data_IF_433349186459
#
_entry.id   IF_433349186459
#
_cell.length_a   1.000
_cell.length_b   1.000
_cell.length_c   1.000
_cell.angle_alpha   90.00
_cell.angle_beta   90.00
_cell.angle_gamma   90.00
#
_symmetry.space_group_name_H-M   'P 1'
#
loop_
_entity.id
_entity.type
_entity.pdbx_description
1 polymer ?
#
# COMPACT_ATOMS: atom_id res chain seq x y z
N UNK A 1 23.04 -14.58 -7.88
CA UNK A 1 23.66 -12.76 -6.93
C UNK A 1 22.91 -12.27 -6.46
N UNK A 2 22.77 -12.68 -5.14
CA UNK A 2 21.38 -11.23 -4.14
C UNK A 2 22.11 -9.93 -4.68
N UNK A 3 21.65 -9.32 -5.59
CA UNK A 3 21.08 -7.86 -5.39
C UNK A 3 21.21 -7.11 -4.14
N UNK A 4 21.31 -6.49 -3.61
CA UNK A 4 21.57 -5.55 -2.65
C UNK A 4 21.03 -4.29 -2.37
N UNK A 5 20.24 -3.73 -2.88
CA UNK A 5 19.56 -2.39 -3.19
C UNK A 5 20.97 -1.19 -2.77
N UNK A 6 21.56 -1.44 -1.13
CA UNK A 6 22.61 -0.61 -0.93
C UNK A 6 23.50 -1.31 -0.06
N UNK A 7 24.52 -1.22 0.33
CA UNK A 7 25.75 -1.48 1.39
C UNK A 7 26.20 -0.59 2.03
N UNK A 8 26.41 -0.54 3.23
CA UNK A 8 27.03 0.76 4.19
C UNK A 8 27.98 -0.13 5.16
N UNK A 9 29.29 0.38 5.09
CA UNK A 9 30.19 0.48 6.07
C UNK A 9 30.21 0.98 7.75
N UNK A 10 30.13 0.44 8.86
CA UNK A 10 29.75 1.29 9.89
C UNK A 10 31.03 0.79 10.82
N UNK A 11 32.52 1.26 10.96
CA UNK A 11 33.00 0.86 11.39
C UNK A 11 33.51 -1.09 10.73
N UNK A 12 33.83 -1.94 11.77
CA UNK A 12 33.75 -3.21 11.49
C UNK A 12 32.51 -3.76 11.03
N UNK A 13 31.36 -3.02 10.81
CA UNK A 13 30.01 -3.95 10.56
C UNK A 13 29.13 -3.62 9.01
N UNK A 14 29.22 -4.48 8.66
CA UNK A 14 28.39 -4.29 6.91
C UNK A 14 27.31 -4.11 7.38
N UNK A 15 26.21 -3.30 6.86
CA UNK A 15 25.09 -3.44 6.98
C UNK A 15 24.55 -3.45 5.08
N UNK A 16 23.57 -4.65 5.15
CA UNK A 16 23.48 -4.67 3.59
C UNK A 16 21.85 -4.44 3.39
N UNK A 17 20.72 -3.56 3.09
CA UNK A 17 19.60 -2.87 2.41
C UNK A 17 19.45 -4.20 1.43
N UNK A 18 18.34 -5.34 1.89
CA UNK A 18 17.36 -5.50 0.53
C UNK A 18 16.01 -4.48 0.48
N UNK A 19 15.61 -5.15 -0.93
CA UNK A 19 14.26 -4.53 -1.55
C UNK A 19 13.81 -5.11 -0.51
N UNK A 20 12.40 -4.95 -0.26
CA UNK A 20 11.28 -5.79 -0.04
C UNK A 20 10.67 -6.66 -1.15
N UNK A 21 10.53 -8.13 -0.85
CA UNK A 21 10.37 -8.91 -1.90
C UNK A 21 9.40 -8.40 -2.66
N UNK A 22 9.37 -8.33 -4.28
CA UNK A 22 8.47 -8.05 -5.25
C UNK A 22 6.84 -8.77 -4.56
N UNK A 23 6.28 -7.19 -4.65
CA UNK A 23 4.62 -7.68 -4.09
C UNK A 23 4.20 -8.56 -5.12
N UNK A 24 3.72 -10.04 -4.58
CA UNK A 24 2.57 -10.55 -5.64
C UNK A 24 1.32 -9.72 -6.56
N UNK A 25 0.80 -10.38 -7.22
CA UNK A 25 -0.60 -10.15 -7.84
C UNK A 25 -1.56 -10.06 -6.70
N UNK A 26 -2.10 -11.02 -5.57
CA UNK A 26 -2.27 -11.23 -4.94
C UNK A 26 -2.48 -10.43 -3.89
N UNK A 27 -1.60 -9.45 -3.41
CA UNK A 27 -0.99 -8.35 -2.67
C UNK A 27 -1.17 -7.12 -3.04
N UNK A 28 -1.07 -6.88 -4.16
CA UNK A 28 -1.28 -5.87 -5.26
C UNK A 28 -2.73 -5.57 -5.50
N UNK A 29 -3.26 -6.54 -5.35
CA UNK A 29 -5.00 -6.86 -5.58
C UNK A 29 -5.60 -6.69 -4.35
N UNK A 30 -5.09 -7.11 -2.82
CA UNK A 30 -5.43 -6.62 -1.58
C UNK A 30 -5.60 -4.93 -1.66
N UNK A 31 -4.06 -4.31 -1.48
CA UNK A 31 -3.63 -2.81 -1.94
C UNK A 31 -4.66 -2.31 -2.60
N UNK A 32 -5.16 -2.88 -3.75
CA UNK A 32 -5.69 -1.79 -4.82
C UNK A 32 -7.50 -2.13 -4.34
N UNK A 33 -7.59 -2.86 -3.87
CA UNK A 33 -9.05 -3.10 -3.27
C UNK A 33 -9.29 -2.22 -2.13
N UNK A 34 -8.06 -2.10 -1.36
CA UNK A 34 -8.41 -1.05 0.02
C UNK A 34 -8.54 0.55 -0.41
N UNK A 35 -7.34 0.68 -1.30
CA UNK A 35 -6.95 2.22 -2.16
C UNK A 35 -8.93 2.65 -2.96
N UNK A 36 -9.53 1.40 -3.60
CA UNK A 36 -10.43 1.57 -3.97
C UNK A 36 -11.77 1.84 -3.34
N UNK A 37 -11.83 1.23 -2.08
CA UNK A 37 -12.61 1.48 -0.84
C UNK A 37 -12.34 2.82 -0.50
N UNK A 38 -11.29 3.71 0.00
CA UNK A 38 -10.91 4.37 0.42
C UNK A 38 -11.59 6.00 -0.33
N UNK A 39 -10.94 5.59 -1.55
CA UNK A 39 -10.90 6.45 -2.33
C UNK A 39 -12.83 7.11 -2.55
N UNK A 40 -13.65 5.58 -2.61
CA UNK A 40 -14.90 5.86 -2.75
C UNK A 40 -15.76 6.40 -1.51
N UNK A 41 -15.19 6.23 0.15
CA UNK A 41 -15.51 6.68 1.06
C UNK A 41 -15.48 8.08 1.41
N UNK A 42 -14.06 8.23 0.39
CA UNK A 42 -13.59 9.88 0.70
C UNK A 42 -14.67 10.47 -0.29
N UNK A 43 -14.88 10.10 -1.75
CA UNK A 43 -15.44 10.65 -2.36
C UNK A 43 -17.52 11.04 -2.15
N UNK A 44 -17.69 9.69 -1.37
CA UNK A 44 -19.28 9.93 -0.84
C UNK A 44 -19.01 11.00 0.45
N UNK A 45 -18.12 11.48 1.44
CA UNK A 45 -18.12 12.30 2.04
C UNK A 45 -18.05 13.51 1.62
N UNK A 46 -16.86 13.64 0.43
CA UNK A 46 -16.56 15.12 -0.46
C UNK A 46 -18.09 15.75 -1.16
N UNK A 47 -18.68 14.58 -2.04
CA UNK A 47 -19.92 14.28 -2.88
C UNK A 47 -21.25 15.14 -1.89
N UNK A 48 -21.48 15.17 -0.68
CA UNK A 48 -22.41 15.01 0.27
C UNK A 48 -23.69 14.24 0.12
N UNK A 49 -23.60 12.69 -0.37
CA UNK A 49 -24.01 11.72 -0.87
C UNK A 49 -24.59 11.21 0.81
N UNK A 50 -25.53 11.80 1.26
CA UNK A 50 -25.83 11.29 2.62
C UNK A 50 -26.84 9.87 2.24
N UNK A 51 -26.78 8.77 2.61
CA UNK A 51 -27.44 7.41 2.56
C UNK A 51 -29.01 8.00 2.51
N UNK A 52 -29.72 8.72 1.98
CA UNK A 52 -30.73 9.25 1.73
C UNK A 52 -31.83 7.66 0.62
N UNK A 53 -32.30 6.85 1.31
CA UNK A 53 -32.57 5.64 0.45
C UNK A 53 -33.12 4.24 0.91
N UNK A 54 -33.56 4.72 2.81
CA UNK A 54 -34.45 3.78 3.22
C UNK A 54 -35.79 4.08 3.21
N UNK A 55 -36.97 4.42 2.80
CA UNK A 55 -38.03 4.53 2.88
C UNK A 55 -38.86 3.30 2.89
N UNK A 56 -39.38 2.65 3.85
CA UNK A 56 -40.38 1.90 4.41
C UNK A 56 -41.74 1.99 3.63
#
# INVERSE_FOLDING_TARGET
MKKYDATYKLGNTTVHIVAPPPLTEDDWNKIKKGLNRLGLEIWREDSGEDEEGEEV
#
